data_IF_485962834969
#
_entry.id   IF_485962834969
#
_cell.length_a   1.000
_cell.length_b   1.000
_cell.length_c   1.000
_cell.angle_alpha   90.00
_cell.angle_beta   90.00
_cell.angle_gamma   90.00
#
_symmetry.space_group_name_H-M   'P 1'
#
loop_
_entity.id
_entity.type
_entity.pdbx_description
1 polymer ?
#
# COMPACT_ATOMS: atom_id res chain seq x y z
N UNK A 1 -17.05 -20.07 1.81
CA UNK A 1 -16.54 -18.89 1.15
C UNK A 1 -15.33 -18.91 1.29
N UNK A 2 -14.76 -19.72 1.71
CA UNK A 2 -12.79 -19.76 1.63
C UNK A 2 -12.90 -19.95 0.25
N UNK A 3 -13.20 -21.01 -0.21
CA UNK A 3 -12.41 -21.81 -1.48
C UNK A 3 -12.42 -21.00 -2.68
N UNK A 4 -13.38 -19.84 -2.97
CA UNK A 4 -13.55 -18.87 -3.91
C UNK A 4 -12.47 -17.70 -4.14
N UNK A 5 -12.19 -17.13 -2.83
CA UNK A 5 -10.85 -16.44 -2.50
C UNK A 5 -9.59 -16.86 -2.53
N UNK A 6 -9.55 -18.33 -2.74
CA UNK A 6 -8.56 -18.83 -3.40
C UNK A 6 -7.83 -19.09 -4.76
N UNK A 7 -9.38 -19.04 -5.19
CA UNK A 7 -9.04 -19.25 -6.71
C UNK A 7 -9.10 -18.17 -7.49
N UNK A 8 -9.40 -16.56 -6.89
CA UNK A 8 -9.41 -15.65 -7.62
C UNK A 8 -7.77 -14.99 -7.15
N UNK A 9 -7.55 -14.92 -6.47
CA UNK A 9 -5.90 -14.87 -6.11
C UNK A 9 -4.75 -16.04 -6.87
N UNK A 10 -4.81 -16.94 -7.33
CA UNK A 10 -4.06 -17.40 -8.38
C UNK A 10 -4.80 -16.78 -9.87
N UNK A 11 -5.74 -16.80 -10.16
CA UNK A 11 -5.95 -16.05 -11.50
C UNK A 11 -5.66 -14.55 -11.58
N UNK A 12 -5.46 -13.52 -10.32
CA UNK A 12 -4.76 -12.36 -10.07
C UNK A 12 -3.79 -12.24 -10.53
N UNK A 13 -2.84 -13.50 -9.83
CA UNK A 13 -0.78 -13.68 -10.03
C UNK A 13 -1.00 -14.71 -10.81
N UNK A 14 -1.82 -15.06 -11.41
CA UNK A 14 -1.58 -15.99 -13.56
C UNK A 14 -0.97 -15.35 -14.35
N UNK A 15 -1.49 -14.02 -14.03
CA UNK A 15 -0.98 -13.23 -15.50
C UNK A 15 0.28 -12.50 -15.05
N UNK A 16 0.64 -12.45 -13.97
CA UNK A 16 2.24 -12.23 -13.39
C UNK A 16 3.27 -13.24 -13.81
N UNK A 17 3.44 -14.08 -15.15
CA UNK A 17 3.58 -15.04 -15.87
C UNK A 17 5.59 -14.79 -15.92
N UNK A 18 5.98 -13.72 -15.86
CA UNK A 18 7.41 -13.29 -16.10
C UNK A 18 7.24 -13.91 -14.52
N UNK A 19 8.39 -14.25 -13.80
CA UNK A 19 8.86 -15.10 -13.01
C UNK A 19 9.90 -13.88 -12.23
N UNK A 20 10.24 -13.09 -13.08
CA UNK A 20 10.37 -11.51 -12.39
C UNK A 20 9.84 -10.24 -11.44
N UNK A 21 8.48 -10.14 -12.61
CA UNK A 21 7.47 -9.84 -11.81
C UNK A 21 6.57 -10.14 -10.42
N UNK A 22 6.74 -11.59 -10.39
CA UNK A 22 6.64 -12.09 -9.09
C UNK A 22 7.78 -12.37 -8.27
N UNK A 23 8.76 -12.26 -8.76
CA UNK A 23 9.68 -12.09 -7.50
C UNK A 23 9.56 -10.48 -7.16
N UNK A 24 9.69 -9.76 -8.00
CA UNK A 24 9.63 -8.24 -7.38
C UNK A 24 8.40 -8.27 -6.40
N UNK A 25 7.18 -8.44 -6.84
CA UNK A 25 5.75 -8.64 -6.06
C UNK A 25 6.17 -9.61 -4.51
N UNK A 26 6.77 -10.45 -4.58
CA UNK A 26 7.50 -11.15 -3.35
C UNK A 26 8.28 -10.67 -2.69
N UNK A 27 9.25 -10.04 -2.98
CA UNK A 27 10.21 -9.07 -2.61
C UNK A 27 9.76 -7.83 -1.43
N UNK A 28 8.64 -7.25 -2.73
CA UNK A 28 8.12 -6.16 -1.71
C UNK A 28 7.66 -6.51 -0.28
N UNK A 29 6.62 -7.91 -0.82
CA UNK A 29 5.95 -8.21 0.68
C UNK A 29 6.77 -8.66 1.83
N UNK A 30 7.98 -9.13 1.13
CA UNK A 30 9.65 -9.90 2.48
C UNK A 30 9.86 -8.41 2.91
N UNK A 31 10.20 -7.17 2.17
CA UNK A 31 10.23 -5.89 3.08
C UNK A 31 9.19 -5.36 3.87
N UNK A 32 8.16 -5.63 3.83
CA UNK A 32 7.31 -5.39 4.79
C UNK A 32 7.13 -5.79 5.93
N UNK A 33 7.27 -7.02 5.84
CA UNK A 33 7.50 -8.60 6.84
C UNK A 33 8.59 -8.08 7.51
N UNK A 34 10.16 -7.91 6.86
CA UNK A 34 11.20 -7.68 7.39
C UNK A 34 11.06 -6.41 8.64
N UNK A 35 10.31 -5.22 7.74
CA UNK A 35 10.19 -3.97 8.53
C UNK A 35 9.56 -4.08 9.77
N UNK A 36 8.05 -5.15 9.52
CA UNK A 36 7.09 -5.42 10.66
C UNK A 36 8.03 -5.76 11.66
N UNK A 37 8.52 -6.91 11.63
CA UNK A 37 9.34 -7.78 12.53
C UNK A 37 10.27 -6.33 13.57
N UNK A 38 11.11 -5.68 12.26
CA UNK A 38 12.22 -4.64 12.96
C UNK A 38 11.46 -3.94 13.82
N UNK A 39 10.32 -3.61 13.54
CA UNK A 39 9.24 -2.25 13.83
C UNK A 39 9.05 -3.01 15.38
N UNK A 40 8.96 -4.53 15.69
CA UNK A 40 7.87 -5.03 17.10
C UNK A 40 9.36 -5.47 17.99
N UNK A 41 10.33 -5.53 17.26
CA UNK A 41 11.88 -5.95 18.14
C UNK A 41 12.00 -4.39 18.67
N UNK A 42 11.84 -3.20 18.15
CA UNK A 42 12.04 -1.92 18.31
C UNK A 42 11.11 -1.43 19.41
N UNK A 43 10.19 -1.85 19.28
CA UNK A 43 9.15 -1.75 20.49
C UNK A 43 9.01 -2.32 21.42
N UNK A 44 9.34 -3.45 21.46
CA UNK A 44 9.64 -4.33 22.60
C UNK A 44 11.00 -4.43 23.52
N UNK A 45 11.96 -3.16 22.98
CA UNK A 45 12.89 -2.93 23.56
C UNK A 45 12.84 -1.97 24.66
N UNK A 46 11.54 -0.87 24.63
CA UNK A 46 11.11 0.20 25.14
C UNK A 46 9.66 0.15 26.17
N UNK A 47 9.52 -1.27 26.04
CA UNK A 47 8.04 -1.63 26.89
C UNK A 47 8.45 -3.14 27.21
N UNK A 48 8.13 -2.87 28.84
CA UNK A 48 8.91 -4.13 29.49
C UNK A 48 7.57 -5.11 29.17
N UNK A 49 6.02 -5.18 29.19
CA UNK A 49 5.12 -5.89 28.92
C UNK A 49 4.79 -6.57 27.48
N UNK A 50 4.94 -7.58 27.34
CA UNK A 50 4.76 -7.86 26.30
C UNK A 50 3.63 -7.74 25.27
N UNK A 51 2.45 -8.01 25.93
CA UNK A 51 1.01 -7.60 26.04
C UNK A 51 0.61 -6.19 25.62
N UNK A 52 1.22 -5.17 26.26
CA UNK A 52 1.69 -3.60 25.90
C UNK A 52 2.51 -3.14 24.72
N UNK A 53 3.20 -4.25 24.79
CA UNK A 53 4.42 -3.64 22.84
C UNK A 53 3.43 -4.18 22.06
N UNK A 54 2.78 -5.31 21.99
CA UNK A 54 1.90 -6.09 20.84
C UNK A 54 0.43 -5.21 20.61
N UNK A 55 -0.17 -4.36 21.36
CA UNK A 55 -1.00 -3.57 21.48
C UNK A 55 -0.93 -2.34 20.80
N UNK A 56 0.54 -1.72 20.84
CA UNK A 56 1.15 -0.65 20.68
C UNK A 56 1.79 -1.17 18.76
N UNK A 57 2.19 -1.82 18.85
CA UNK A 57 2.90 -2.45 17.64
C UNK A 57 1.05 -2.59 16.64
N UNK A 58 0.31 -2.67 17.02
CA UNK A 58 -1.20 -3.56 16.60
C UNK A 58 -1.54 -1.82 16.16
N UNK A 59 -1.69 -0.39 16.94
CA UNK A 59 -2.21 0.35 16.85
C UNK A 59 -1.36 0.79 15.73
N UNK A 60 0.33 1.42 15.86
CA UNK A 60 0.91 1.43 15.00
C UNK A 60 0.84 1.00 13.47
N UNK A 61 0.92 -0.54 12.96
CA UNK A 61 0.09 -1.16 11.83
C UNK A 61 -1.28 -0.37 11.12
N UNK A 62 -2.10 -0.74 12.46
CA UNK A 62 -2.96 0.59 11.93
C UNK A 62 -3.16 1.91 11.26
N UNK A 63 -2.51 2.63 12.34
CA UNK A 63 -1.97 3.86 11.54
C UNK A 63 -1.61 4.45 10.24
N UNK A 64 -0.76 3.12 10.21
CA UNK A 64 0.26 3.25 8.91
C UNK A 64 -1.10 3.06 7.50
N UNK A 65 -1.42 1.71 8.40
CA UNK A 65 -2.62 1.70 6.97
C UNK A 65 -3.61 2.56 6.54
N UNK A 66 -4.68 2.88 7.46
CA UNK A 66 -5.26 4.18 7.31
C UNK A 66 -4.99 5.11 6.54
N UNK A 67 -3.62 5.30 7.08
CA UNK A 67 -2.80 6.93 6.76
C UNK A 67 -2.38 6.70 5.00
N UNK A 68 -1.72 5.74 5.03
CA UNK A 68 -0.29 5.61 3.76
C UNK A 68 -0.87 4.22 2.85
N UNK A 69 -2.19 3.52 3.01
CA UNK A 69 -2.43 2.76 2.25
C UNK A 69 -3.39 3.25 0.97
N UNK A 70 -3.17 4.33 0.98
CA UNK A 70 -4.64 4.95 -0.11
C UNK A 70 -5.67 4.65 -0.47
N UNK A 71 -6.22 3.69 0.17
CA UNK A 71 -7.34 2.28 -0.42
C UNK A 71 -8.76 3.02 0.80
N UNK A 72 -8.13 3.60 2.20
CA UNK A 72 -9.23 3.75 3.03
C UNK A 72 -9.49 5.25 2.87
N UNK A 73 -8.40 6.05 2.32
CA UNK A 73 -8.45 7.38 1.92
C UNK A 73 -7.77 7.86 1.30
N UNK A 74 -7.94 8.49 -0.02
CA UNK A 74 -7.68 8.77 -1.02
C UNK A 74 -6.50 10.30 -0.93
N UNK A 75 -4.98 10.59 -1.63
CA UNK A 75 -4.33 11.48 -0.70
C UNK A 75 -4.79 12.69 -1.89
N UNK A 76 -5.59 12.71 -2.59
CA UNK A 76 -6.52 14.32 -2.72
C UNK A 76 -7.06 14.94 -1.87
N UNK A 77 -8.03 13.40 -1.04
CA UNK A 77 -8.64 14.16 -0.30
C UNK A 77 -7.46 14.38 1.35
N UNK A 78 -6.65 14.29 1.62
CA UNK A 78 -5.49 14.76 2.47
C UNK A 78 -5.49 16.28 2.47
N UNK A 79 -5.27 16.84 3.78
CA UNK A 79 -4.35 18.30 3.86
C UNK A 79 -2.67 18.30 3.69
N UNK A 80 -2.41 19.22 3.22
CA UNK A 80 -0.91 18.75 2.77
C UNK A 80 -0.20 18.33 4.24
N UNK A 81 -0.06 18.90 4.98
CA UNK A 81 0.86 18.33 5.97
C UNK A 81 0.73 16.63 6.25
N UNK A 82 -0.83 16.17 6.05
CA UNK A 82 -0.95 14.58 6.60
C UNK A 82 -0.55 14.35 5.41
N UNK A 83 -0.54 14.84 4.01
CA UNK A 83 -0.08 14.05 2.53
C UNK A 83 1.21 13.93 2.99
N UNK A 84 2.34 14.96 3.37
CA UNK A 84 3.63 15.01 3.63
C UNK A 84 4.18 13.88 4.70
N UNK A 85 3.43 13.96 5.63
CA UNK A 85 3.67 12.23 6.73
C UNK A 85 3.33 11.58 6.42
N UNK A 86 2.65 11.12 5.12
CA UNK A 86 2.55 9.39 4.42
C UNK A 86 3.82 9.24 3.61
N UNK A 87 4.93 9.83 2.81
CA UNK A 87 6.31 9.98 2.58
C UNK A 87 7.09 9.25 4.10
N UNK A 88 6.90 9.60 4.92
CA UNK A 88 7.65 8.97 5.80
C UNK A 88 7.50 7.50 6.46
N UNK A 89 6.10 7.14 5.59
CA UNK A 89 5.93 5.40 6.04
C UNK A 89 6.38 5.04 4.89
N UNK A 90 6.70 3.21 4.94
CA UNK A 90 7.25 2.40 4.15
C UNK A 90 6.02 2.01 3.82
N UNK A 91 4.81 2.05 3.89
CA UNK A 91 3.36 1.66 3.80
C UNK A 91 3.12 2.26 2.31
N UNK A 92 3.27 3.77 2.24
CA UNK A 92 3.05 4.59 0.84
C UNK A 92 3.70 3.78 -0.01
N UNK A 93 4.61 3.81 -0.25
CA UNK A 93 5.71 2.90 -1.55
C UNK A 93 5.30 1.84 -1.45
N UNK A 94 5.14 0.90 -0.92
CA UNK A 94 4.61 -0.39 -0.59
C UNK A 94 2.42 -0.74 -1.34
N UNK A 95 1.92 0.25 -1.09
CA UNK A 95 0.63 0.40 -2.02
C UNK A 95 0.70 0.66 -3.04
N UNK A 96 1.19 1.89 -3.05
CA UNK A 96 1.40 2.79 -4.86
C UNK A 96 2.53 1.10 -5.32
N UNK A 97 3.45 0.23 -5.28
CA UNK A 97 3.79 -0.51 -5.97
C UNK A 97 2.99 -1.84 -6.11
N UNK A 98 2.29 -2.05 -5.43
CA UNK A 98 1.56 -3.64 -5.19
C UNK A 98 0.13 -3.36 -5.95
N UNK A 99 -1.09 -1.95 -5.85
CA UNK A 99 -1.69 -1.70 -6.85
C UNK A 99 -1.17 -1.47 -8.20
N UNK A 100 -0.10 -0.46 -8.18
CA UNK A 100 0.21 -0.39 -9.42
C UNK A 100 0.41 -1.81 -10.77
N UNK A 101 0.98 -2.90 -9.93
CA UNK A 101 1.89 -3.77 -10.41
C UNK A 101 0.31 -4.71 -10.97
N UNK A 102 -1.08 -4.79 -10.05
CA UNK A 102 -2.25 -5.29 -9.94
C UNK A 102 -3.00 -4.39 -11.22
N UNK A 103 -3.73 -3.27 -11.12
CA UNK A 103 -4.22 -2.52 -11.77
C UNK A 103 -4.14 -1.85 -13.23
N UNK A 104 -2.62 -1.94 -13.17
CA UNK A 104 -1.91 -1.68 -14.43
C UNK A 104 -1.82 -2.94 -15.73
N UNK A 105 -2.41 -4.09 -14.96
CA UNK A 105 -2.44 -5.35 -16.25
C UNK A 105 -3.65 -4.63 -17.50
N UNK A 106 -3.18 -5.74 -18.44
CA UNK A 106 -4.20 -5.21 -19.47
C UNK A 106 -5.74 -5.42 -19.57
N UNK A 107 -5.71 -6.33 -18.65
CA UNK A 107 -7.16 -6.42 -18.37
C UNK A 107 -8.31 -5.74 -17.66
N UNK A 108 -7.46 -4.83 -16.90
CA UNK A 108 -8.11 -3.56 -16.56
C UNK A 108 -7.91 -2.49 -17.22
N UNK A 109 -7.78 -2.56 -18.28
CA UNK A 109 -7.28 -1.04 -19.03
C UNK A 109 -8.85 -0.72 -19.64
N UNK A 110 -9.89 -1.82 -20.22
CA UNK A 110 -10.95 -2.12 -21.09
C UNK A 110 -11.79 -3.17 -20.31
N UNK A 111 -12.55 -2.51 -18.50
CA UNK A 111 -13.15 -3.30 -18.06
C UNK A 111 -14.45 -3.99 -19.22
N UNK A 112 -14.61 -5.72 -19.50
CA UNK A 112 -15.57 -6.08 -20.71
C UNK A 112 -16.64 -5.78 -20.07
N UNK A 113 -17.82 -5.39 -20.17
CA UNK A 113 -19.50 -5.38 -20.18
C UNK A 113 -19.64 -6.81 -19.10
N UNK A 114 -19.90 -6.89 -18.33
CA UNK A 114 -20.62 -8.06 -17.76
C UNK A 114 -21.64 -8.25 -16.29
N UNK A 115 -22.70 -8.43 -16.28
CA UNK A 115 -24.29 -8.11 -15.94
C UNK A 115 -24.05 -8.70 -14.43
N UNK A 116 -22.96 -9.90 -14.44
CA UNK A 116 -22.94 -10.24 -12.69
C UNK A 116 -21.38 -9.92 -12.20
N UNK A 117 -20.66 -9.18 -12.87
CA UNK A 117 -19.56 -8.87 -12.68
C UNK A 117 -19.11 -7.31 -12.62
N UNK A 118 -19.63 -6.41 -13.66
CA UNK A 118 -19.43 -5.20 -13.84
C UNK A 118 -20.75 -4.88 -13.64
N UNK A 119 -20.42 -3.33 -13.18
CA UNK A 119 -21.97 -1.88 -13.36
C UNK A 119 -21.86 -1.55 -14.85
N UNK A 120 -21.80 -2.27 -15.85
CA UNK A 120 -22.67 -2.07 -16.65
C UNK A 120 -24.41 -2.54 -16.94
N UNK A 121 -24.68 -1.52 -16.70
CA UNK A 121 -26.61 -1.41 -17.08
C UNK A 121 -27.04 -0.89 -17.60
N UNK A 122 -27.56 -0.71 -18.69
CA UNK A 122 -27.77 0.19 -19.98
C UNK A 122 -29.75 0.81 -20.01
N UNK A 123 -29.68 0.75 -18.39
CA UNK A 123 -30.83 1.22 -18.38
C UNK A 123 -31.06 2.19 -17.08
N UNK A 124 -30.09 3.49 -16.80
CA UNK A 124 -30.47 4.80 -16.38
C UNK A 124 -29.31 5.90 -16.40
N UNK A 125 -29.67 6.90 -16.68
CA UNK A 125 -28.11 8.01 -16.79
C UNK A 125 -28.13 8.85 -15.50
N UNK A 126 -26.97 8.37 -14.82
CA UNK A 126 -26.55 8.75 -12.91
C UNK A 126 -24.82 9.42 -13.90
N UNK A 127 -25.21 10.77 -14.37
CA UNK A 127 -23.50 10.92 -15.21
C UNK A 127 -22.68 11.33 -13.77
N UNK A 128 -21.61 10.75 -13.79
CA UNK A 128 -20.66 10.85 -12.82
C UNK A 128 -19.01 11.16 -13.44
N UNK A 129 -18.77 11.34 -14.90
CA UNK A 129 -17.93 11.08 -15.76
C UNK A 129 -18.42 12.75 -16.58
N UNK A 130 -16.81 13.54 -16.72
CA UNK A 130 -17.36 14.69 -17.14
C UNK A 130 -17.16 14.79 -18.44
N UNK A 131 -16.59 13.40 -19.40
CA UNK A 131 -15.43 13.70 -20.56
C UNK A 131 -16.61 12.84 -21.74
N UNK A 132 -17.38 13.15 -22.31
CA UNK A 132 -18.27 12.82 -23.49
C UNK A 132 -17.27 12.11 -24.36
N UNK A 133 -17.15 10.98 -24.72
CA UNK A 133 -16.58 10.05 -25.49
C UNK A 133 -17.64 8.13 -25.15
N UNK A 134 -18.71 8.46 -25.81
CA UNK A 134 -19.30 7.30 -26.11
C UNK A 134 -19.44 5.99 -25.62
N UNK A 135 -19.07 5.69 -24.26
CA UNK A 135 -19.20 4.14 -23.76
C UNK A 135 -18.47 4.43 -22.48
N UNK A 136 -19.28 5.61 -21.72
CA UNK A 136 -19.31 5.57 -20.28
C UNK A 136 -20.44 5.21 -19.59
N UNK A 137 -20.38 3.98 -19.26
CA UNK A 137 -21.34 3.46 -18.29
C UNK A 137 -21.78 4.11 -17.49
N UNK A 138 -23.13 4.81 -17.26
CA UNK A 138 -23.19 5.91 -15.96
C UNK A 138 -23.10 4.83 -14.37
N UNK A 139 -23.43 3.76 -14.41
CA UNK A 139 -22.93 2.83 -12.91
C UNK A 139 -21.57 2.62 -12.65
N UNK A 140 -20.90 2.40 -13.18
CA UNK A 140 -19.15 2.39 -12.68
C UNK A 140 -18.34 3.65 -12.39
N UNK A 141 -18.04 3.15 -11.39
CA UNK A 141 -17.45 4.78 -10.81
C UNK A 141 -15.91 4.75 -11.40
N UNK A 142 -15.02 3.72 -12.15
CA UNK A 142 -14.02 3.72 -12.85
C UNK A 142 -13.99 3.18 -13.97
N UNK A 143 -13.37 3.71 -15.69
CA UNK A 143 -13.72 3.43 -16.69
C UNK A 143 -12.34 2.05 -16.71
N UNK A 144 -11.51 2.90 -16.32
CA UNK A 144 -10.25 1.80 -16.20
C UNK A 144 -9.05 1.63 -14.90
N UNK A 145 -8.72 0.98 -14.68
CA UNK A 145 -7.83 0.71 -13.54
C UNK A 145 -7.06 1.97 -13.42
N UNK A 146 -6.17 2.82 -14.46
CA UNK A 146 -5.47 4.08 -13.80
C UNK A 146 -6.13 4.88 -13.39
N UNK A 147 -7.74 4.97 -13.98
CA UNK A 147 -8.78 6.50 -13.51
C UNK A 147 -8.74 6.08 -11.97
N UNK A 148 -8.60 4.73 -11.63
CA UNK A 148 -8.51 4.40 -10.25
C UNK A 148 -7.72 4.48 -9.74
N UNK A 149 -6.54 4.34 -9.85
CA UNK A 149 -5.17 4.65 -9.51
C UNK A 149 -4.76 6.28 -9.49
N UNK A 150 -5.09 7.16 -10.46
CA UNK A 150 -5.37 8.48 -9.84
C UNK A 150 -5.76 9.19 -9.23
N UNK A 151 -7.50 8.68 -8.90
CA UNK A 151 -7.99 8.96 -7.97
C UNK A 151 -7.62 8.99 -6.73
N UNK A 152 -7.05 7.49 -6.36
CA UNK A 152 -6.46 7.26 -5.32
C UNK A 152 -4.54 7.40 -4.73
N UNK A 153 -4.26 7.27 -5.31
CA UNK A 153 -2.62 8.15 -5.38
C UNK A 153 -2.22 9.15 -6.12
N UNK A 154 -3.06 10.07 -6.78
CA UNK A 154 -2.92 10.81 -7.48
C UNK A 154 -2.40 12.37 -6.58
N UNK A 155 -1.87 13.62 -6.29
CA UNK A 155 -1.36 14.93 -5.68
C UNK A 155 -2.62 15.45 -5.77
N UNK A 156 -2.96 16.19 -5.16
CA UNK A 156 -4.13 17.05 -4.87
C UNK A 156 -4.26 18.23 -6.15
N UNK A 157 -2.89 18.75 -6.59
CA UNK A 157 -2.88 19.74 -7.73
C UNK A 157 -2.30 18.82 -9.04
N UNK A 158 -2.24 17.75 -9.09
CA UNK A 158 -2.18 16.88 -10.38
C UNK A 158 -2.77 17.07 -11.30
N UNK A 159 -2.76 17.86 -12.63
CA UNK A 159 -3.64 17.67 -14.02
C UNK A 159 -2.55 17.74 -14.84
N UNK A 160 -2.10 15.85 -14.97
CA UNK A 160 -1.24 15.66 -16.17
C UNK A 160 -1.74 13.83 -15.65
N UNK A 161 -0.88 13.33 -16.83
CA UNK A 161 -0.88 11.96 -16.75
C UNK A 161 0.06 10.93 -15.91
N UNK A 162 -0.72 10.37 -14.83
CA UNK A 162 0.59 9.69 -13.57
C UNK A 162 1.76 8.80 -13.98
N UNK A 163 1.22 8.60 -15.18
CA UNK A 163 2.58 7.84 -15.37
C UNK A 163 3.90 8.27 -15.75
N UNK A 164 3.66 9.72 -15.64
CA UNK A 164 4.58 10.51 -16.18
C UNK A 164 5.42 10.62 -14.89
N UNK A 165 5.06 10.61 -13.57
CA UNK A 165 5.32 11.33 -12.26
C UNK A 165 6.38 10.43 -11.66
N UNK A 166 7.48 11.01 -11.41
CA UNK A 166 8.47 10.26 -10.44
C UNK A 166 7.86 9.16 -9.37
N UNK A 167 6.93 9.86 -8.58
CA UNK A 167 6.06 9.24 -7.54
C UNK A 167 5.60 7.70 -7.74
N UNK A 168 5.46 7.65 -9.24
CA UNK A 168 4.86 6.10 -9.64
C UNK A 168 5.64 5.04 -9.94
N UNK A 169 6.90 5.60 -10.22
CA UNK A 169 7.88 4.87 -10.61
C UNK A 169 8.62 3.70 -10.36
N UNK A 170 7.99 2.10 -10.67
CA UNK A 170 7.62 1.17 -9.55
C UNK A 170 8.89 0.41 -9.03
N UNK A 171 10.40 0.93 -9.64
CA UNK A 171 12.13 0.33 -8.91
C UNK A 171 12.30 1.49 -8.19
N UNK A 172 11.37 2.94 -7.80
CA UNK A 172 11.66 3.53 -7.02
C UNK A 172 11.03 3.26 -6.19
N UNK A 173 9.96 3.28 -6.05
CA UNK A 173 8.54 2.37 -4.82
C UNK A 173 9.21 1.12 -4.20
N UNK A 174 9.82 0.34 -4.72
CA UNK A 174 10.49 -1.02 -4.51
C UNK A 174 11.83 -0.53 -4.00
N UNK A 175 12.51 0.37 -3.78
CA UNK A 175 13.88 0.39 -3.30
C UNK A 175 13.61 1.36 -2.51
N UNK A 176 12.97 2.19 -2.33
CA UNK A 176 12.61 2.91 -1.15
C UNK A 176 11.90 1.64 -0.26
N UNK A 177 10.52 1.14 -0.36
CA UNK A 177 10.53 -0.05 0.62
C UNK A 177 11.09 -0.15 1.12
N UNK A 178 12.60 -1.07 0.53
CA UNK A 178 13.98 -2.12 0.82
C UNK A 178 14.87 -1.06 1.52
N UNK A 179 14.79 0.26 1.27
CA UNK A 179 15.29 1.37 2.20
C UNK A 179 15.06 1.34 4.03
N UNK A 180 13.43 1.55 3.54
CA UNK A 180 12.96 1.66 5.17
C UNK A 180 13.15 0.16 5.75
N UNK A 181 12.98 -0.80 5.27
CA UNK A 181 13.54 -2.51 5.94
C UNK A 181 14.79 -2.41 6.00
N UNK A 182 15.79 -1.80 5.69
CA UNK A 182 17.40 -2.09 5.93
C UNK A 182 17.54 -0.67 6.95
N UNK A 183 16.30 0.99 6.93
CA UNK A 183 17.20 1.59 7.90
C UNK A 183 16.49 1.27 9.08
N UNK A 184 15.83 0.43 9.28
CA UNK A 184 14.72 0.15 10.49
C UNK A 184 15.57 -0.57 11.19
N UNK A 185 16.52 -2.07 10.33
CA UNK A 185 17.61 -2.80 10.49
C UNK A 185 18.98 -2.16 11.17
N UNK A 186 19.14 -0.89 10.84
CA UNK A 186 20.14 -0.11 11.27
C UNK A 186 20.15 0.29 12.58
N UNK A 187 19.00 0.83 12.49
CA UNK A 187 18.20 1.60 13.25
C UNK A 187 18.51 0.93 15.01
N UNK A 188 17.62 -0.35 14.56
CA UNK A 188 17.33 -1.41 15.34
C UNK A 188 19.12 -1.93 15.81
N UNK A 189 20.19 -1.82 15.21
CA UNK A 189 21.47 -2.00 15.52
C UNK A 189 22.18 -0.85 16.78
N UNK A 190 21.85 0.25 16.18
CA UNK A 190 22.28 1.10 17.09
C UNK A 190 21.84 1.35 18.46
N UNK A 191 20.26 1.06 18.51
CA UNK A 191 19.57 1.03 19.72
C UNK A 191 20.33 -0.13 20.81
N UNK A 192 20.26 -1.02 20.04
CA UNK A 192 21.03 -2.48 20.78
C UNK A 192 22.49 -1.80 21.55
N UNK A 193 22.84 -0.76 20.88
CA UNK A 193 24.11 -0.30 21.10
C UNK A 193 24.33 0.77 22.23
N UNK A 194 23.29 1.87 22.49
CA UNK A 194 23.05 2.11 23.88
C UNK A 194 23.01 1.74 24.63
N UNK A 195 23.31 2.07 25.69
CA UNK A 195 23.49 1.08 27.33
C UNK A 195 21.94 1.55 27.52
N UNK A 196 21.63 0.30 28.03
CA UNK A 196 20.19 0.02 28.85
C UNK A 196 20.17 1.13 29.37
N UNK A 197 18.78 1.83 29.89
CA UNK A 197 18.68 2.79 30.52
C UNK A 197 18.72 2.00 31.55
N UNK A 198 19.28 2.18 33.18
CA UNK A 198 19.45 1.55 34.04
C UNK A 198 18.30 0.84 34.79
N UNK A 199 16.76 1.17 34.68
CA UNK A 199 15.63 0.16 35.01
C UNK A 199 15.80 -0.58 34.41
N UNK A 200 16.64 -1.41 33.30
CA UNK A 200 16.36 -2.56 32.66
C UNK A 200 17.91 -3.31 33.26
N UNK A 201 18.99 -2.60 33.62
CA UNK A 201 19.80 -3.07 34.15
C UNK A 201 19.56 -3.73 36.16
N UNK A 202 18.54 -3.21 36.59
CA UNK A 202 18.07 -3.03 38.38
C UNK A 202 17.34 -4.49 37.87
N UNK A 203 16.23 -5.13 36.68
CA UNK A 203 15.65 -6.16 36.72
C UNK A 203 16.16 -7.56 36.56
N UNK A 204 17.37 -7.51 36.16
CA UNK A 204 18.35 -8.65 35.70
C UNK A 204 19.38 -8.72 37.45
N UNK A 205 19.36 -7.82 38.42
CA UNK A 205 19.91 -7.75 40.06
C UNK A 205 19.62 -7.98 41.09
N UNK A 206 18.03 -8.07 40.71
CA UNK A 206 17.22 -8.95 41.71
C UNK A 206 16.92 -10.63 41.28
#
# INVERSE_FOLDING_TARGET
MLFVKRFQCVRILGDITEGLEFLRFALVLWSCYVFAEQQAMAVMMFVKNSLVAASVNIYLACIYIMLASGVLRSYRGYEEWLYYLTYVTQTRYVSIFLHRSVFKQSIFRHLPYSDKENCTSTTSPIQTAPNLISNSNANCRYSNGDDFLSERFGAKDFIGEIQTSSDFDLQFNMAIAFAFALGIMVINKFLYLMPLPAHVKDKFRE
#
